data_IF_670167638479
#
_entry.id   IF_670167638479
#
_cell.length_a   1.000
_cell.length_b   1.000
_cell.length_c   1.000
_cell.angle_alpha   90.00
_cell.angle_beta   90.00
_cell.angle_gamma   90.00
#
_symmetry.space_group_name_H-M   'P 1'
#
loop_
_entity.id
_entity.type
_entity.pdbx_description
1 polymer ?
#
# COMPACT_ATOMS: atom_id res chain seq x y z
N UNK A 1 -6.62 14.95 -29.67
CA UNK A 1 -6.18 14.49 -28.41
C UNK A 1 -5.89 15.57 -27.30
N UNK A 2 -6.77 16.11 -26.64
CA UNK A 2 -6.46 17.13 -25.63
C UNK A 2 -5.69 16.42 -24.42
N UNK A 3 -4.27 17.31 -24.77
CA UNK A 3 -3.65 16.68 -23.42
C UNK A 3 -4.59 17.78 -22.47
N UNK A 4 -4.87 17.18 -20.98
CA UNK A 4 -5.03 17.53 -19.97
C UNK A 4 -3.90 18.48 -19.48
N UNK A 5 -4.08 19.36 -19.63
CA UNK A 5 -2.35 20.11 -18.89
C UNK A 5 -2.58 19.76 -17.37
N UNK A 6 -1.30 19.81 -16.62
CA UNK A 6 -1.30 19.53 -14.95
C UNK A 6 -2.81 20.78 -14.47
N UNK A 7 -3.12 20.59 -13.77
CA UNK A 7 -3.94 21.45 -13.22
C UNK A 7 -3.12 22.02 -12.46
N UNK A 8 -3.03 23.53 -12.49
CA UNK A 8 -2.94 24.55 -11.87
C UNK A 8 -3.06 24.39 -10.09
N UNK A 9 -1.29 24.34 -9.20
CA UNK A 9 -1.47 23.84 -8.02
C UNK A 9 -2.24 25.53 -7.23
N UNK A 10 -2.77 26.40 -7.88
CA UNK A 10 -3.52 27.80 -7.42
C UNK A 10 -4.84 27.32 -7.76
N UNK A 11 -5.03 26.12 -8.20
CA UNK A 11 -6.82 26.26 -8.00
C UNK A 11 -6.67 24.62 -7.34
N UNK A 12 -5.93 23.85 -6.85
CA UNK A 12 -6.25 23.42 -5.37
C UNK A 12 -6.43 24.31 -4.27
N UNK A 13 -6.51 25.67 -4.34
CA UNK A 13 -7.43 26.59 -3.75
C UNK A 13 -9.02 26.36 -3.70
N UNK A 14 -9.63 25.73 -4.53
CA UNK A 14 -11.16 25.89 -4.74
C UNK A 14 -11.41 24.16 -3.84
N UNK A 15 -10.73 23.90 -2.93
CA UNK A 15 -11.49 22.28 -2.47
C UNK A 15 -12.09 23.31 -1.33
N UNK A 16 -13.38 23.32 -1.82
CA UNK A 16 -14.44 24.42 -1.30
C UNK A 16 -15.20 23.03 -0.01
N UNK A 17 -14.59 21.83 -0.07
CA UNK A 17 -15.52 20.91 0.51
C UNK A 17 -14.56 19.80 1.19
N UNK A 18 -13.21 19.82 0.64
CA UNK A 18 -12.02 19.23 2.15
C UNK A 18 -11.81 19.78 2.75
N UNK A 19 -11.64 18.81 3.97
CA UNK A 19 -11.38 19.69 5.39
C UNK A 19 -9.57 20.50 5.40
N UNK A 20 -9.78 21.67 6.12
CA UNK A 20 -8.73 22.12 5.87
C UNK A 20 -6.97 21.46 6.26
N UNK A 21 -7.24 20.42 6.98
CA UNK A 21 -6.29 19.40 7.36
C UNK A 21 -5.61 19.02 6.36
N UNK A 22 -7.17 17.69 5.55
CA UNK A 22 -7.11 17.26 4.56
C UNK A 22 -6.50 17.97 3.35
N UNK A 23 -6.48 18.95 3.28
CA UNK A 23 -6.34 19.67 1.78
C UNK A 23 -5.23 20.24 1.98
N UNK A 24 -4.34 20.74 3.59
CA UNK A 24 -3.15 20.92 3.66
C UNK A 24 -1.97 19.73 3.35
N UNK A 25 -2.60 18.53 3.63
CA UNK A 25 -1.56 17.24 3.55
C UNK A 25 -1.81 16.55 1.93
N UNK A 26 -2.88 17.30 1.49
CA UNK A 26 -3.03 16.67 -0.09
C UNK A 26 -2.04 17.89 -0.98
N UNK A 27 -2.08 18.77 -0.52
CA UNK A 27 -1.21 19.98 -0.95
C UNK A 27 0.23 19.58 -0.86
N UNK A 28 0.75 19.31 0.43
CA UNK A 28 2.34 18.94 0.43
C UNK A 28 2.45 17.31 -0.29
N UNK A 29 1.50 16.56 -0.33
CA UNK A 29 1.87 15.38 -1.18
C UNK A 29 1.70 15.32 -2.70
N UNK A 30 1.02 16.27 -3.26
CA UNK A 30 0.62 16.78 -4.43
C UNK A 30 2.16 17.37 -5.01
N UNK A 31 2.59 18.84 -3.99
CA UNK A 31 3.93 19.39 -4.42
C UNK A 31 5.04 18.37 -4.29
N UNK A 32 4.87 17.79 -3.56
CA UNK A 32 5.99 16.30 -3.64
C UNK A 32 6.28 15.39 -4.68
N UNK A 33 5.40 14.97 -5.19
CA UNK A 33 5.57 14.35 -6.23
C UNK A 33 5.37 15.12 -7.32
N UNK A 34 5.04 15.92 -7.86
CA UNK A 34 4.80 17.00 -8.91
C UNK A 34 6.78 17.04 -8.74
N UNK A 35 7.50 17.70 -7.83
CA UNK A 35 8.94 17.69 -7.68
C UNK A 35 9.50 16.33 -8.42
N UNK A 36 9.10 15.44 -7.52
CA UNK A 36 9.54 14.08 -7.99
C UNK A 36 9.53 13.74 -9.61
N UNK A 37 8.33 14.03 -10.13
CA UNK A 37 8.16 13.73 -11.55
C UNK A 37 8.91 14.74 -12.21
N UNK A 38 8.90 15.52 -12.11
CA UNK A 38 10.43 16.67 -12.54
C UNK A 38 11.58 16.52 -12.61
N UNK A 39 11.96 15.88 -11.18
CA UNK A 39 13.57 15.09 -11.14
C UNK A 39 13.67 13.84 -12.45
N UNK A 40 12.72 13.27 -12.29
CA UNK A 40 12.21 11.48 -12.99
C UNK A 40 12.53 11.99 -14.40
N UNK A 41 11.62 13.18 -15.06
CA UNK A 41 11.88 13.27 -16.57
C UNK A 41 12.61 13.64 -16.62
N UNK A 42 13.87 14.63 -15.93
CA UNK A 42 15.30 15.05 -16.28
C UNK A 42 15.93 14.44 -16.14
N UNK A 43 15.95 12.81 -15.30
CA UNK A 43 16.80 11.46 -15.30
C UNK A 43 16.70 11.36 -17.39
N UNK A 44 15.24 11.03 -17.16
CA UNK A 44 14.93 10.57 -18.17
C UNK A 44 15.47 11.04 -19.45
N UNK A 45 15.50 12.37 -19.70
CA UNK A 45 16.16 13.26 -21.00
C UNK A 45 18.02 12.92 -20.78
N UNK A 46 18.32 12.59 -19.68
CA UNK A 46 19.90 12.55 -19.54
C UNK A 46 19.84 11.00 -19.95
N UNK A 47 19.45 10.01 -19.86
CA UNK A 47 19.26 8.77 -20.24
C UNK A 47 19.26 8.50 -21.58
N UNK A 48 18.56 9.27 -22.66
CA UNK A 48 18.52 8.91 -24.24
C UNK A 48 19.27 8.86 -24.78
N UNK A 49 20.78 9.27 -24.44
CA UNK A 49 21.84 8.77 -25.16
C UNK A 49 22.69 7.57 -24.78
N UNK A 50 22.21 7.23 -23.76
CA UNK A 50 23.10 5.68 -23.51
C UNK A 50 22.27 4.13 -24.45
N UNK A 51 22.91 3.91 -25.50
CA UNK A 51 22.40 2.90 -26.22
C UNK A 51 22.73 1.40 -25.04
N UNK A 52 23.39 1.59 -24.49
CA UNK A 52 23.78 0.47 -24.22
C UNK A 52 22.55 -0.99 -23.05
N UNK A 53 22.99 -1.69 -23.03
CA UNK A 53 21.81 -2.80 -22.36
C UNK A 53 21.67 -1.82 -21.37
N UNK A 54 22.47 -1.60 -20.91
CA UNK A 54 21.90 -1.44 -18.90
C UNK A 54 21.33 0.23 -19.04
N UNK A 55 22.13 0.86 -19.89
CA UNK A 55 21.07 2.21 -20.04
C UNK A 55 19.66 2.34 -20.34
N UNK A 56 19.64 1.34 -21.90
CA UNK A 56 18.39 0.83 -22.04
C UNK A 56 17.03 0.36 -20.81
N UNK A 57 17.87 -0.63 -20.15
CA UNK A 57 17.13 -1.19 -18.80
C UNK A 57 16.91 -0.21 -17.70
N UNK A 58 17.55 0.97 -17.49
CA UNK A 58 17.28 2.07 -16.98
C UNK A 58 16.61 2.89 -17.11
N UNK A 59 16.81 3.46 -18.30
CA UNK A 59 15.35 4.54 -18.68
C UNK A 59 14.19 3.56 -18.50
N UNK A 60 13.92 2.60 -18.90
CA UNK A 60 12.46 1.61 -18.77
C UNK A 60 12.12 2.18 -17.71
N UNK A 61 13.02 1.35 -16.45
CA UNK A 61 12.60 1.61 -15.08
C UNK A 61 12.42 2.96 -14.63
N UNK A 62 12.89 4.07 -14.81
CA UNK A 62 12.83 5.06 -15.48
C UNK A 62 11.28 5.73 -15.40
N UNK A 63 11.20 5.44 -16.75
CA UNK A 63 9.92 5.14 -17.95
C UNK A 63 8.90 5.24 -16.62
N UNK A 64 8.79 3.39 -16.08
CA UNK A 64 7.75 3.23 -15.38
C UNK A 64 7.49 3.82 -14.10
N UNK A 65 8.31 4.58 -13.11
CA UNK A 65 8.34 5.08 -12.25
C UNK A 65 7.38 6.63 -12.42
N UNK A 66 8.07 6.76 -13.61
CA UNK A 66 7.18 8.58 -14.42
C UNK A 66 5.36 8.27 -14.57
N UNK A 67 5.27 6.70 -14.88
CA UNK A 67 4.41 6.59 -15.05
C UNK A 67 3.22 6.53 -14.20
N UNK A 68 4.00 5.91 -12.97
CA UNK A 68 3.58 5.76 -11.84
C UNK A 68 3.34 6.38 -10.96
N UNK A 69 4.11 7.46 -11.07
CA UNK A 69 4.14 9.00 -9.91
C UNK A 69 3.00 10.20 -10.76
N UNK A 70 3.09 9.79 -11.74
CA UNK A 70 2.06 10.64 -12.69
C UNK A 70 0.38 10.00 -12.83
N UNK A 71 0.65 8.86 -12.13
CA UNK A 71 -1.19 8.35 -12.26
C UNK A 71 -1.26 8.61 -10.61
N UNK A 72 -0.68 8.28 -9.89
CA UNK A 72 -0.92 8.64 -8.55
C UNK A 72 -0.85 10.35 -8.20
N UNK A 73 -0.51 11.39 -8.87
CA UNK A 73 -0.26 12.91 -8.64
C UNK A 73 -2.54 12.87 -9.27
N UNK A 74 -2.77 12.23 -10.40
CA UNK A 74 -4.27 12.05 -10.78
C UNK A 74 -5.12 11.94 -9.66
N UNK A 75 -4.73 10.54 -8.77
CA UNK A 75 -5.48 9.94 -7.96
C UNK A 75 -5.59 10.78 -6.92
N UNK A 76 -4.18 11.59 -6.79
CA UNK A 76 -4.92 12.59 -5.08
C UNK A 76 -5.50 13.34 -5.80
N UNK A 77 -5.50 14.48 -6.58
CA UNK A 77 -6.39 15.90 -7.24
C UNK A 77 -7.84 14.71 -7.27
N UNK A 78 -8.01 13.71 -7.87
CA UNK A 78 -9.61 13.03 -7.55
C UNK A 78 -9.73 12.82 -6.36
N UNK A 79 -8.72 12.44 -5.50
CA UNK A 79 -9.34 12.33 -3.85
C UNK A 79 -9.89 13.96 -3.57
N UNK A 80 -9.09 14.59 -3.46
CA UNK A 80 -9.10 16.65 -3.44
C UNK A 80 -10.54 16.93 -4.13
N UNK A 81 -10.51 16.76 -5.15
CA UNK A 81 -11.99 17.38 -6.25
C UNK A 81 -12.90 16.45 -6.82
N UNK A 82 -13.01 15.33 -6.59
CA UNK A 82 -13.94 14.81 -7.18
C UNK A 82 -15.32 14.75 -6.51
N UNK A 83 -16.57 14.90 -6.98
CA UNK A 83 -18.04 15.30 -6.14
C UNK A 83 -17.95 14.17 -5.31
N UNK A 84 -18.15 13.04 -5.51
CA UNK A 84 -18.58 12.08 -4.33
C UNK A 84 -17.67 12.29 -3.53
N UNK A 85 -16.76 12.46 -3.44
CA UNK A 85 -15.37 12.53 -2.11
C UNK A 85 -16.20 13.86 -1.07
N UNK A 86 -16.82 14.84 -1.19
CA UNK A 86 -17.92 15.11 -0.82
C UNK A 86 -18.33 14.53 0.26
N UNK A 87 -18.95 13.39 -0.17
CA UNK A 87 -20.11 12.68 0.85
C UNK A 87 -19.24 12.01 1.80
N UNK A 88 -17.85 11.13 1.27
CA UNK A 88 -17.14 10.81 2.31
C UNK A 88 -16.47 11.85 3.36
N UNK A 89 -16.19 13.01 3.38
CA UNK A 89 -15.47 13.85 3.96
C UNK A 89 -16.36 14.63 4.86
N UNK A 90 -18.17 14.77 4.47
CA UNK A 90 -18.88 15.25 5.24
C UNK A 90 -19.66 14.20 5.98
N UNK A 91 -19.42 12.82 5.96
CA UNK A 91 -19.51 11.56 6.84
C UNK A 91 -18.39 11.84 7.92
N UNK A 92 -16.80 11.96 7.23
CA UNK A 92 -15.70 11.64 8.53
C UNK A 92 -15.49 12.83 9.11
N UNK A 93 -16.09 13.88 8.69
CA UNK A 93 -16.26 14.74 9.38
C UNK A 93 -17.14 14.96 11.12
N UNK A 94 -17.79 13.68 11.02
CA UNK A 94 -18.89 13.53 12.34
C UNK A 94 -18.04 12.76 13.00
N UNK A 95 -17.06 11.86 12.83
CA UNK A 95 -16.28 10.96 13.43
C UNK A 95 -14.76 11.07 13.30
N UNK A 96 -14.23 11.93 13.01
CA UNK A 96 -12.73 12.42 12.78
C UNK A 96 -12.61 13.78 13.90
N UNK A 97 -11.84 13.55 15.01
CA UNK A 97 -11.73 14.62 15.76
C UNK A 97 -10.45 15.22 15.63
N UNK A 98 -9.09 14.35 14.60
CA UNK A 98 -7.58 15.48 14.94
C UNK A 98 -7.23 15.18 13.29
N UNK A 99 -6.38 15.97 12.92
CA UNK A 99 -6.18 16.33 11.51
C UNK A 99 -5.30 15.03 11.15
N UNK A 100 -4.71 14.37 12.40
CA UNK A 100 -3.82 13.15 11.87
C UNK A 100 -4.61 12.02 11.77
N UNK A 101 -6.21 11.92 11.85
CA UNK A 101 -6.67 11.34 11.00
C UNK A 101 -6.96 11.17 9.55
N UNK A 102 -7.13 12.55 9.29
CA UNK A 102 -7.25 13.13 7.43
C UNK A 102 -6.22 12.67 7.35
N UNK A 103 -4.97 12.79 7.80
CA UNK A 103 -3.70 12.36 7.04
C UNK A 103 -3.71 10.92 6.80
N UNK A 104 -4.08 10.51 8.21
CA UNK A 104 -4.54 8.33 7.90
C UNK A 104 -5.60 7.93 7.16
N UNK A 105 -6.68 8.78 6.74
CA UNK A 105 -7.32 8.54 5.79
C UNK A 105 -6.95 8.54 4.20
N UNK A 106 -6.34 10.00 4.03
CA UNK A 106 -5.67 9.96 2.82
C UNK A 106 -3.86 9.36 2.49
N UNK A 107 -4.02 9.50 3.16
CA UNK A 107 -2.33 8.31 3.13
C UNK A 107 -3.24 6.72 2.66
N UNK A 108 -4.33 6.14 3.77
CA UNK A 108 -4.72 5.02 3.42
C UNK A 108 -5.38 4.73 1.87
N UNK A 109 -5.92 6.05 1.51
CA UNK A 109 -6.55 6.02 0.18
C UNK A 109 -5.53 5.98 -0.83
N UNK A 110 -4.48 6.65 -0.69
CA UNK A 110 -3.35 6.71 -1.68
C UNK A 110 -2.47 5.66 -1.86
N UNK A 111 -2.65 5.13 -0.77
CA UNK A 111 -1.75 3.91 -0.92
C UNK A 111 -2.26 2.57 -1.17
N UNK A 112 -3.43 2.58 -1.28
CA UNK A 112 -4.45 1.50 -2.15
C UNK A 112 -4.20 1.54 -3.51
N UNK A 113 -4.30 2.78 -3.56
CA UNK A 113 -3.96 3.70 -5.09
C UNK A 113 -3.02 3.42 -6.30
N UNK A 114 -2.06 2.76 -5.33
CA UNK A 114 -1.06 2.00 -6.02
C UNK A 114 -1.50 0.88 -7.13
N UNK A 115 -0.72 0.83 -7.35
CA UNK A 115 -0.55 -0.69 -8.74
C UNK A 115 -0.46 -1.42 -8.23
N UNK A 116 -2.04 -2.55 -7.52
CA UNK A 116 -1.88 -3.38 -6.34
C UNK A 116 -1.27 -4.64 -6.97
N UNK A 117 -1.27 -4.66 -8.21
CA UNK A 117 -0.17 -6.12 -9.15
C UNK A 117 1.37 -5.96 -8.09
N UNK A 118 1.95 -4.59 -8.78
CA UNK A 118 3.44 -4.36 -7.91
C UNK A 118 3.81 -4.65 -6.84
N UNK A 119 2.42 -4.17 -5.64
CA UNK A 119 2.64 -4.24 -4.34
C UNK A 119 2.72 -5.56 -4.08
N UNK A 120 1.22 -6.47 -4.86
CA UNK A 120 0.92 -8.00 -4.60
C UNK A 120 2.11 -8.40 -5.24
N UNK A 121 2.87 -8.58 -6.11
CA UNK A 121 4.26 -9.22 -6.68
C UNK A 121 5.21 -9.03 -5.13
N UNK A 122 5.53 -7.92 -4.77
CA UNK A 122 6.44 -7.22 -3.86
C UNK A 122 6.22 -8.48 -2.45
N UNK A 123 4.75 -8.25 -2.02
CA UNK A 123 4.31 -9.01 -1.25
C UNK A 123 4.35 -10.53 -1.08
N UNK A 124 4.37 -10.95 -2.60
CA UNK A 124 4.12 -12.28 -2.44
C UNK A 124 5.50 -12.74 -2.34
N UNK A 125 6.72 -12.04 -3.16
CA UNK A 125 8.13 -12.25 -2.90
C UNK A 125 8.37 -12.60 -1.43
N UNK A 126 7.61 -11.19 -0.79
CA UNK A 126 7.86 -11.65 1.00
C UNK A 126 7.27 -12.67 1.30
N UNK A 127 6.56 -12.90 1.06
CA UNK A 127 5.99 -14.31 1.99
C UNK A 127 6.56 -15.82 1.38
N UNK A 128 6.57 -15.54 -0.27
CA UNK A 128 8.23 -16.86 0.03
C UNK A 128 8.89 -16.37 0.33
N UNK A 129 9.41 -15.50 0.60
CA UNK A 129 11.05 -15.54 1.68
C UNK A 129 10.65 -15.49 3.18
N UNK A 130 9.47 -15.49 3.34
CA UNK A 130 9.10 -15.90 4.76
C UNK A 130 8.90 -17.28 5.20
N UNK A 131 8.34 -17.73 4.06
CA UNK A 131 7.91 -19.17 3.97
C UNK A 131 9.82 -19.89 4.00
N UNK A 132 10.55 -19.29 3.56
CA UNK A 132 11.78 -20.04 3.19
C UNK A 132 12.42 -19.57 4.52
N UNK A 133 12.38 -18.60 5.53
CA UNK A 133 12.94 -18.54 6.16
C UNK A 133 12.38 -19.82 7.51
N UNK A 134 10.97 -19.54 7.43
CA UNK A 134 10.35 -20.79 8.17
C UNK A 134 10.72 -22.26 8.25
N UNK A 135 11.11 -22.86 6.92
CA UNK A 135 11.61 -24.08 6.55
C UNK A 135 13.01 -23.79 6.85
N UNK A 136 13.75 -22.98 6.94
CA UNK A 136 15.11 -22.66 7.49
C UNK A 136 15.52 -22.85 8.82
N UNK A 137 14.51 -22.12 9.57
CA UNK A 137 14.40 -22.26 10.90
C UNK A 137 13.91 -23.91 11.67
N UNK A 138 12.80 -24.00 11.37
CA UNK A 138 12.12 -25.57 11.48
C UNK A 138 13.12 -26.62 11.34
N UNK A 139 13.73 -26.72 10.20
CA UNK A 139 15.26 -27.63 9.93
C UNK A 139 16.01 -27.37 11.19
N UNK A 140 16.69 -26.27 11.53
CA UNK A 140 17.69 -26.01 12.30
C UNK A 140 17.09 -26.14 13.93
N UNK A 141 16.05 -26.07 13.98
CA UNK A 141 15.33 -26.73 15.16
C UNK A 141 15.68 -27.75 15.38
N UNK A 142 15.06 -29.33 14.25
CA UNK A 142 14.82 -30.25 14.31
C UNK A 142 16.25 -30.44 14.33
N UNK A 143 17.25 -30.03 14.02
CA UNK A 143 18.69 -30.62 13.98
C UNK A 143 19.24 -30.60 15.49
N UNK A 144 18.87 -29.66 16.09
CA UNK A 144 19.36 -29.03 17.75
C UNK A 144 18.90 -30.38 18.50
N UNK A 145 17.58 -30.71 18.11
CA UNK A 145 16.57 -31.56 19.00
C UNK A 145 17.51 -33.28 19.12
N UNK A 146 18.21 -33.41 17.76
CA UNK A 146 18.68 -34.32 17.19
C UNK A 146 19.80 -34.27 17.68
N UNK A 147 20.54 -33.00 17.98
CA UNK A 147 22.09 -33.29 18.62
C UNK A 147 22.04 -33.42 20.10
N UNK A 148 20.55 -32.76 20.83
CA UNK A 148 20.13 -33.17 22.36
C UNK A 148 20.15 -34.55 22.69
N UNK A 149 18.78 -34.77 21.70
CA UNK A 149 18.99 -36.40 21.97
C UNK A 149 19.69 -37.43 21.82
N UNK A 150 21.19 -37.15 21.09
CA UNK A 150 21.79 -38.52 20.77
C UNK A 150 23.48 -38.12 21.58
N UNK A 151 23.35 -36.85 22.19
CA UNK A 151 24.86 -35.93 22.74
C UNK A 151 25.77 -36.03 21.56
N UNK A 152 25.21 -35.78 20.48
CA UNK A 152 26.11 -35.38 18.94
C UNK A 152 25.46 -34.46 18.23
N UNK A 153 26.77 -33.53 18.01
CA UNK A 153 26.13 -32.67 16.69
C UNK A 153 26.12 -33.56 15.54
N UNK A 154 24.92 -33.63 14.96
CA UNK A 154 25.19 -33.93 13.50
C UNK A 154 26.28 -33.81 12.63
N UNK A 155 26.97 -34.45 12.18
CA UNK A 155 27.62 -34.09 10.88
C UNK A 155 27.16 -33.50 9.92
N UNK A 156 25.98 -33.40 9.47
CA UNK A 156 25.47 -31.78 8.67
C UNK A 156 25.89 -30.62 9.33
N UNK A 157 25.95 -30.38 10.72
CA UNK A 157 26.20 -29.09 11.82
C UNK A 157 27.48 -29.25 11.38
N UNK A 158 28.33 -29.37 10.69
CA UNK A 158 29.67 -28.59 10.43
C UNK A 158 30.26 -27.09 10.88
N UNK A 159 30.94 -26.68 11.47
CA UNK A 159 31.42 -24.73 11.50
C UNK A 159 30.50 -24.18 11.05
N UNK A 160 30.78 -24.58 9.85
CA UNK A 160 30.81 -23.34 8.01
C UNK A 160 29.00 -23.58 7.94
N UNK A 161 28.12 -24.65 8.18
CA UNK A 161 26.97 -24.65 7.84
C UNK A 161 26.51 -24.07 8.91
N UNK A 162 26.37 -24.26 10.28
CA UNK A 162 25.86 -23.68 11.56
C UNK A 162 26.04 -21.87 11.19
N UNK A 163 27.41 -21.77 10.97
CA UNK A 163 27.34 -20.14 10.58
C UNK A 163 26.58 -19.98 9.33
N UNK A 164 26.59 -20.37 7.99
CA UNK A 164 25.89 -20.09 7.49
C UNK A 164 24.24 -19.89 7.37
N UNK A 165 23.52 -20.78 8.47
CA UNK A 165 22.53 -20.56 8.76
C UNK A 165 22.07 -19.64 9.45
N UNK A 166 23.13 -19.42 10.80
CA UNK A 166 22.73 -18.03 11.75
C UNK A 166 23.17 -17.42 10.88
N UNK A 167 23.74 -17.19 10.09
CA UNK A 167 24.00 -16.04 8.92
C UNK A 167 23.10 -15.26 8.05
N UNK A 168 22.30 -16.91 7.39
CA UNK A 168 21.40 -16.53 6.82
C UNK A 168 20.17 -15.55 7.64
N UNK A 169 19.74 -16.34 8.80
CA UNK A 169 18.87 -15.72 9.60
C UNK A 169 18.83 -14.51 10.12
N UNK A 170 20.24 -13.81 10.36
CA UNK A 170 20.65 -12.79 11.01
C UNK A 170 20.73 -11.53 9.70
N UNK A 171 21.22 -12.39 8.46
CA UNK A 171 21.27 -11.32 7.44
C UNK A 171 19.85 -11.13 6.90
N UNK A 172 19.23 -12.12 6.91
CA UNK A 172 17.35 -11.94 6.29
C UNK A 172 16.97 -11.30 7.45
N UNK A 173 16.72 -11.28 9.28
CA UNK A 173 16.45 -10.84 10.24
C UNK A 173 16.60 -8.91 9.60
N UNK A 174 17.76 -8.85 9.50
CA UNK A 174 18.52 -7.45 9.52
C UNK A 174 17.96 -6.56 8.16
N UNK A 175 17.95 -7.16 7.35
CA UNK A 175 17.42 -7.12 5.51
C UNK A 175 15.43 -6.77 5.83
N UNK A 176 15.05 -7.62 7.21
CA UNK A 176 13.33 -7.71 7.29
C UNK A 176 12.97 -6.58 7.97
N UNK A 177 12.69 -5.60 7.60
CA UNK A 177 11.84 -4.87 8.29
C UNK A 177 10.60 -5.57 8.10
N UNK A 178 9.96 -5.57 9.55
CA UNK A 178 8.58 -6.03 9.34
C UNK A 178 7.43 -5.40 8.73
N UNK A 179 7.22 -5.31 7.61
CA UNK A 179 6.12 -4.62 7.33
C UNK A 179 5.05 -4.68 8.03
N UNK A 180 4.90 -3.93 9.40
CA UNK A 180 3.49 -4.47 10.11
C UNK A 180 2.61 -4.84 8.88
N UNK A 181 2.32 -5.79 8.64
CA UNK A 181 1.24 -6.71 7.22
C UNK A 181 0.07 -6.51 7.74
N UNK A 182 -0.85 -5.23 8.69
CA UNK A 182 -1.69 -4.92 9.42
C UNK A 182 -2.73 -4.92 7.98
N UNK A 183 -3.20 -4.07 7.24
CA UNK A 183 -4.06 -4.14 6.07
C UNK A 183 -3.95 -5.03 5.30
N UNK A 184 -2.62 -5.59 4.82
CA UNK A 184 -2.61 -6.60 3.16
C UNK A 184 -2.84 -8.29 4.00
N UNK A 185 -2.78 -8.74 4.98
CA UNK A 185 -2.89 -9.56 5.49
C UNK A 185 -4.70 -10.23 5.33
N UNK A 186 -5.30 -8.72 5.73
CA UNK A 186 -6.74 -8.69 6.12
C UNK A 186 -7.24 -8.88 4.42
N UNK A 187 -6.46 -8.33 3.23
CA UNK A 187 -6.71 -8.33 1.72
C UNK A 187 -6.47 -9.92 1.83
N UNK A 188 -5.48 -10.20 1.97
CA UNK A 188 -4.84 -11.73 1.35
C UNK A 188 -5.97 -13.19 1.82
N UNK A 189 -6.46 -12.75 3.18
CA UNK A 189 -7.60 -13.70 3.57
C UNK A 189 -8.39 -14.26 3.10
N UNK A 190 -9.03 -13.84 1.70
CA UNK A 190 -10.58 -14.45 1.12
C UNK A 190 -10.11 -15.16 0.43
N UNK A 191 -10.85 -16.53 0.22
CA UNK A 191 -10.79 -17.41 -0.77
C UNK A 191 -11.96 -17.09 -2.37
N UNK A 192 -12.49 -15.68 -1.76
CA UNK A 192 -13.00 -15.11 -3.54
C UNK A 192 -12.47 -14.41 -3.79
N UNK A 193 -11.62 -13.95 -4.85
CA UNK A 193 -11.25 -12.48 -4.71
C UNK A 193 -11.42 -11.65 -5.70
N UNK A 194 -12.42 -10.44 -4.99
CA UNK A 194 -12.51 -9.44 -6.06
C UNK A 194 -11.39 -8.43 -5.76
N UNK A 195 -10.94 -7.63 -7.00
CA UNK A 195 -9.67 -6.72 -6.13
C UNK A 195 -10.54 -5.20 -5.82
N UNK A 196 -11.53 -5.50 -5.63
CA UNK A 196 -11.90 -3.91 -5.16
C UNK A 196 -12.33 -4.45 -3.49
N UNK A 197 -12.76 -5.93 -3.13
CA UNK A 197 -12.83 -6.21 -2.01
C UNK A 197 -11.41 -6.54 -1.07
N UNK A 198 -10.89 -6.75 -1.54
CA UNK A 198 -9.33 -6.53 -1.44
C UNK A 198 -8.50 -5.32 -0.95
N UNK A 199 -8.96 -4.22 -1.58
CA UNK A 199 -8.72 -3.19 -1.49
C UNK A 199 -9.09 -2.24 -0.22
N UNK A 200 -11.11 -2.91 -0.50
CA UNK A 200 -11.82 -2.20 0.99
C UNK A 200 -11.37 -2.76 2.31
N UNK A 201 -10.67 -4.09 2.48
CA UNK A 201 -10.31 -4.61 3.44
C UNK A 201 -9.21 -4.46 4.01
N UNK A 202 -8.14 -3.99 3.24
CA UNK A 202 -6.70 -3.09 2.93
C UNK A 202 -6.71 -1.56 3.54
N UNK A 203 -7.58 -1.23 3.38
CA UNK A 203 -8.38 0.16 3.07
C UNK A 203 -8.72 0.42 4.90
N UNK A 204 -9.75 -0.72 5.42
CA UNK A 204 -10.55 -0.79 6.64
C UNK A 204 -9.15 -1.20 7.49
N UNK A 205 -8.30 -1.94 7.12
CA UNK A 205 -7.33 -2.11 8.28
C UNK A 205 -6.45 -1.02 8.35
N UNK A 206 -5.86 -0.39 7.41
CA UNK A 206 -5.34 0.49 7.79
C UNK A 206 -6.00 1.81 8.09
N UNK A 207 -6.81 1.86 8.19
CA UNK A 207 -7.79 2.73 8.65
C UNK A 207 -7.82 2.50 10.51
N UNK A 208 -7.98 1.18 10.93
CA UNK A 208 -8.05 0.94 12.63
C UNK A 208 -6.33 0.77 13.18
N UNK A 209 -5.56 0.40 12.12
CA UNK A 209 -4.24 1.07 12.70
C UNK A 209 -4.00 2.26 12.96
N UNK A 210 -4.50 3.29 12.28
CA UNK A 210 -4.94 4.68 12.71
C UNK A 210 -5.55 5.29 13.78
N UNK A 211 -5.94 3.72 14.22
CA UNK A 211 -7.21 4.52 15.55
C UNK A 211 -8.33 4.53 15.30
N UNK A 212 -9.29 4.07 13.95
CA UNK A 212 -10.61 4.68 13.31
C UNK A 212 -11.34 3.26 14.22
N UNK A 213 -12.52 3.55 14.32
CA UNK A 213 -14.11 3.20 14.74
C UNK A 213 -14.39 2.59 13.45
N UNK A 214 -14.48 1.61 12.25
CA UNK A 214 -14.75 0.86 11.52
C UNK A 214 -16.58 0.80 11.44
N UNK A 215 -17.18 1.88 11.58
CA UNK A 215 -18.44 2.30 11.51
C UNK A 215 -19.23 2.81 10.52
N UNK A 216 -20.35 2.71 10.17
CA UNK A 216 -20.96 2.93 9.02
C UNK A 216 -20.32 4.60 8.18
N UNK A 217 -20.50 5.14 9.15
CA UNK A 217 -19.67 6.11 8.40
C UNK A 217 -18.63 6.09 7.77
N UNK A 218 -17.54 5.34 8.57
CA UNK A 218 -16.34 5.67 7.71
C UNK A 218 -16.29 3.57 6.52
N UNK A 219 -17.26 3.30 7.00
CA UNK A 219 -17.11 2.27 5.85
C UNK A 219 -18.04 2.89 4.75
N UNK A 220 -18.66 3.84 4.76
CA UNK A 220 -19.50 4.80 3.48
C UNK A 220 -18.39 5.11 3.10
N UNK A 221 -17.28 5.98 3.91
CA UNK A 221 -16.30 7.36 3.72
C UNK A 221 -15.24 5.91 2.51
N UNK A 222 -14.69 4.79 2.77
CA UNK A 222 -14.24 3.74 2.27
C UNK A 222 -14.59 3.25 0.60
N UNK A 223 -16.04 3.22 0.93
CA UNK A 223 -16.85 2.62 -0.57
C UNK A 223 -16.76 3.65 -1.40
N UNK A 224 -17.13 5.02 -1.16
CA UNK A 224 -16.65 6.18 -1.93
C UNK A 224 -15.21 6.23 -2.58
N UNK A 225 -14.16 6.46 -1.24
CA UNK A 225 -12.70 6.62 -2.03
C UNK A 225 -12.40 5.31 -2.47
N UNK A 226 -12.71 4.12 -2.63
CA UNK A 226 -12.39 3.04 -3.35
C UNK A 226 -13.01 2.71 -5.06
N UNK A 227 -14.34 3.66 -5.01
CA UNK A 227 -14.63 4.13 -6.12
C UNK A 227 -14.06 5.14 -6.77
N UNK A 228 -13.45 6.38 -6.31
CA UNK A 228 -12.83 7.06 -6.52
C UNK A 228 -11.56 7.15 -6.94
N UNK A 229 -10.93 5.85 -6.32
CA UNK A 229 -9.52 5.86 -6.84
C UNK A 229 -9.20 4.16 -7.32
N UNK A 230 -10.44 3.64 -8.26
CA UNK A 230 -10.46 2.23 -9.06
C UNK A 230 -10.58 2.62 -10.24
N UNK A 231 -9.31 2.59 -10.86
CA UNK A 231 -9.43 2.86 -12.35
C UNK A 231 -10.30 2.67 -13.55
N UNK A 232 -10.74 0.84 -12.23
CA UNK A 232 -11.98 -0.06 -13.46
C UNK A 232 -13.23 0.41 -13.27
N UNK A 233 -13.56 1.77 -13.14
CA UNK A 233 -14.99 2.29 -13.32
C UNK A 233 -16.17 1.68 -12.88
N UNK A 234 -15.84 1.09 -11.54
CA UNK A 234 -16.80 0.24 -10.75
C UNK A 234 -16.92 1.15 -9.42
N UNK A 235 -18.54 1.67 -9.78
CA UNK A 235 -18.49 2.13 -8.10
C UNK A 235 -19.06 1.24 -7.01
N UNK A 236 -18.28 1.09 -6.26
CA UNK A 236 -18.54 0.32 -5.26
C UNK A 236 -19.22 1.27 -3.51
N UNK A 237 -20.78 0.17 -3.59
CA UNK A 237 -21.47 0.97 -2.85
C UNK A 237 -20.67 0.17 -1.60
N UNK A 238 -22.11 0.97 -0.62
CA UNK A 238 -21.57 1.06 1.24
C UNK A 238 -21.72 -0.76 1.20
N UNK A 239 -22.75 -1.78 0.25
CA UNK A 239 -23.19 -2.71 0.48
C UNK A 239 -21.75 -3.62 0.08
N UNK A 240 -21.03 -3.22 -0.83
CA UNK A 240 -19.96 -4.01 -1.21
C UNK A 240 -19.30 -4.15 -0.51
N UNK A 241 -19.04 -3.02 0.52
CA UNK A 241 -17.79 -2.04 1.16
C UNK A 241 -18.21 -3.11 2.80
N UNK A 242 -19.50 -2.90 2.90
CA UNK A 242 -19.81 -3.79 4.46
C UNK A 242 -19.48 -5.23 4.07
N UNK A 243 -19.90 -5.96 2.90
CA UNK A 243 -19.27 -7.45 2.76
C UNK A 243 -18.35 -7.68 2.91
N UNK A 244 -17.24 -7.17 2.07
CA UNK A 244 -16.11 -7.91 2.03
C UNK A 244 -15.27 -7.46 3.55
N UNK A 245 -16.07 -6.51 4.37
CA UNK A 245 -15.45 -6.31 5.49
C UNK A 245 -16.39 -7.26 6.90
N UNK A 246 -17.02 -8.27 5.85
CA UNK A 246 -17.53 -9.13 6.93
C UNK A 246 -18.64 -8.57 7.97
N UNK A 247 -19.03 -7.31 8.00
CA UNK A 247 -20.06 -6.51 8.85
C UNK A 247 -21.62 -7.17 8.70
N UNK A 248 -21.53 -8.27 8.90
CA UNK A 248 -23.10 -8.65 8.81
C UNK A 248 -23.23 -9.58 9.42
N UNK A 249 -24.69 -9.20 10.62
CA UNK A 249 -25.67 -10.00 10.96
C UNK A 249 -25.60 -9.88 12.77
N UNK A 250 -24.64 -9.32 13.37
CA UNK A 250 -24.24 -8.82 14.73
C UNK A 250 -25.84 -8.52 14.83
N UNK A 251 -26.50 -8.37 15.34
CA UNK A 251 -28.42 -7.36 15.79
C UNK A 251 -27.89 -6.68 16.61
N UNK A 252 -26.90 -6.59 17.74
CA UNK A 252 -26.45 -6.58 18.36
C UNK A 252 -25.98 -4.93 18.89
N UNK A 253 -25.89 -3.72 17.80
CA UNK A 253 -25.74 -2.46 18.21
C UNK A 253 -26.97 -1.58 17.68
#
# INVERSE_FOLDING_TARGET
MSRNLPVSTNDLHVLGYTPSAAAAYIRLLHESLTQELARIRLDILTLQGDKSVKGISTLNKRRRRAKATATLLRRIENIATHEDMKGAYSRLSKVISHDSQWNAFISAAISLCGDYKEVQGGMRQQAEQMEEIAKAATHLALLLRSAESTGRMPESLTDANAVSVVDLVARVSSEYKPFTIGPFDAALAGRKRSRSADYIRAFAAALADAGFKIGPPVVHAIAIAASVCSDDGKVITYNDARGALNLSRRRDL
#
